data_IF_034930344163
#
_entry.id   IF_034930344163
#
_cell.length_a   1.000
_cell.length_b   1.000
_cell.length_c   1.000
_cell.angle_alpha   90.00
_cell.angle_beta   90.00
_cell.angle_gamma   90.00
#
_symmetry.space_group_name_H-M   'P 1'
#
loop_
_entity.id
_entity.type
_entity.pdbx_description
1 polymer ?
#
# COMPACT_ATOMS: atom_id res chain seq x y z
N UNK A 1 5.68 6.90 -11.10
CA UNK A 1 5.69 6.33 -9.48
C UNK A 1 7.11 6.55 -8.85
N UNK A 2 7.28 6.73 -7.77
CA UNK A 2 8.95 6.49 -7.54
C UNK A 2 9.05 5.13 -6.97
N UNK A 3 10.16 4.59 -6.67
CA UNK A 3 10.22 3.30 -6.28
C UNK A 3 9.68 2.74 -4.76
N UNK A 4 10.06 4.12 -4.16
CA UNK A 4 9.50 4.31 -2.47
C UNK A 4 7.77 4.10 -2.27
N UNK A 5 7.07 4.84 -3.28
CA UNK A 5 5.79 4.28 -3.67
C UNK A 5 5.17 3.08 -3.93
N UNK A 6 6.06 2.91 -4.90
CA UNK A 6 5.19 1.43 -5.46
C UNK A 6 5.88 0.10 -3.96
N UNK A 7 6.72 0.50 -3.64
CA UNK A 7 6.94 -0.60 -2.06
C UNK A 7 5.36 -0.27 -1.36
N UNK A 8 5.45 1.13 -0.95
CA UNK A 8 4.41 1.06 0.28
C UNK A 8 3.52 0.62 -0.12
N UNK A 9 2.49 0.77 -2.11
CA UNK A 9 1.55 0.22 -2.27
C UNK A 9 1.67 -1.24 -2.59
N UNK A 10 2.66 -2.18 -3.02
CA UNK A 10 2.87 -3.29 -2.55
C UNK A 10 2.91 -3.73 -0.97
N UNK A 11 3.41 -2.96 0.00
CA UNK A 11 2.67 -3.31 1.34
C UNK A 11 1.59 -3.15 1.76
N UNK A 12 0.87 -2.27 1.27
CA UNK A 12 -0.75 -2.04 1.42
C UNK A 12 -1.37 -2.85 1.08
N UNK A 13 -1.35 -3.32 -0.13
CA UNK A 13 -2.03 -3.94 -0.92
C UNK A 13 -1.58 -6.04 -0.64
N UNK A 14 -0.67 -6.28 0.04
CA UNK A 14 0.27 -7.57 0.53
C UNK A 14 -0.71 -7.58 2.00
N UNK A 15 -0.79 -6.10 2.58
CA UNK A 15 -1.33 -6.02 4.17
C UNK A 15 -2.79 -6.48 3.98
N UNK A 16 -3.32 -5.79 2.56
CA UNK A 16 -5.10 -5.76 2.79
C UNK A 16 -5.11 -7.19 2.52
N UNK A 17 -4.30 -8.35 2.10
CA UNK A 17 -5.15 -9.99 1.85
C UNK A 17 -5.97 -10.21 0.52
N UNK A 18 -6.35 -8.73 -0.11
CA UNK A 18 -7.61 -8.71 -1.36
C UNK A 18 -7.06 -8.95 -2.34
N UNK A 19 -5.99 -9.52 -2.96
CA UNK A 19 -5.61 -9.42 -4.02
C UNK A 19 -5.17 -10.44 -4.39
N UNK A 20 -5.12 -11.24 -4.98
CA UNK A 20 -4.68 -12.85 -5.77
C UNK A 20 -3.16 -12.23 -6.59
N UNK A 21 -3.12 -11.56 -7.32
CA UNK A 21 -1.85 -11.19 -7.76
C UNK A 21 -0.52 -10.69 -7.14
N UNK A 22 -0.68 -10.65 -6.26
CA UNK A 22 0.44 -9.42 -5.29
C UNK A 22 1.42 -9.89 -5.23
N UNK A 23 1.94 -11.54 -5.77
CA UNK A 23 3.03 -12.24 -5.92
C UNK A 23 3.66 -11.33 -7.45
N UNK A 24 2.70 -11.43 -8.36
CA UNK A 24 3.40 -11.31 -9.42
C UNK A 24 3.28 -9.46 -9.70
N UNK A 25 2.73 -8.32 -8.62
CA UNK A 25 3.09 -7.70 -8.31
C UNK A 25 4.67 -7.10 -7.67
N UNK A 26 4.81 -8.11 -6.83
CA UNK A 26 6.23 -7.79 -5.79
C UNK A 26 7.28 -8.66 -6.91
N UNK A 27 7.32 -9.38 -8.07
CA UNK A 27 7.98 -9.93 -8.80
C UNK A 27 8.53 -8.88 -9.70
N UNK A 28 7.46 -8.17 -9.83
CA UNK A 28 7.97 -7.39 -11.16
C UNK A 28 8.52 -6.01 -10.65
N UNK A 29 8.25 -5.62 -9.41
CA UNK A 29 8.68 -4.47 -8.31
C UNK A 29 10.34 -5.05 -8.80
N UNK A 30 10.64 -6.15 -8.30
CA UNK A 30 11.92 -6.73 -7.80
C UNK A 30 12.92 -6.43 -8.57
N UNK A 31 12.19 -7.09 -9.92
CA UNK A 31 13.15 -6.80 -11.50
C UNK A 31 13.20 -5.56 -12.05
N UNK A 32 12.32 -4.49 -11.49
CA UNK A 32 12.78 -3.42 -11.82
C UNK A 32 13.75 -2.53 -11.10
N UNK A 33 13.89 -3.26 -9.85
CA UNK A 33 14.55 -2.79 -9.21
C UNK A 33 16.31 -3.35 -8.86
N UNK A 34 16.11 -4.61 -9.63
CA UNK A 34 17.57 -5.53 -9.67
C UNK A 34 17.89 -4.39 -11.11
N UNK A 35 17.31 -4.33 -12.07
CA UNK A 35 17.22 -3.58 -13.27
C UNK A 35 17.95 -2.15 -13.04
N UNK A 36 17.68 -1.53 -11.98
CA UNK A 36 18.30 -0.24 -11.46
C UNK A 36 19.68 -0.63 -10.83
N UNK A 37 19.85 -1.45 -10.67
CA UNK A 37 21.05 -2.05 -9.81
C UNK A 37 21.08 -2.09 -8.21
N UNK A 38 19.85 -2.66 -7.88
CA UNK A 38 19.76 -3.28 -6.54
C UNK A 38 19.56 -4.64 -6.43
N UNK A 39 20.58 -5.25 -5.78
CA UNK A 39 21.26 -6.40 -5.83
C UNK A 39 20.74 -7.03 -4.72
N UNK A 40 20.02 -6.76 -3.65
CA UNK A 40 19.61 -7.19 -2.14
C UNK A 40 19.05 -8.50 -2.54
N UNK A 41 19.67 -9.29 -1.10
CA UNK A 41 18.92 -10.38 -1.52
C UNK A 41 17.81 -10.76 -1.70
N UNK A 42 16.86 -10.59 -1.32
CA UNK A 42 15.53 -10.08 -1.11
C UNK A 42 15.15 -9.83 -2.97
N UNK A 43 15.54 -8.92 -3.60
CA UNK A 43 14.90 -8.74 -4.64
C UNK A 43 15.54 -9.49 -5.47
N UNK A 44 16.78 -10.44 -5.51
CA UNK A 44 17.42 -11.35 -6.49
C UNK A 44 16.72 -12.83 -6.42
N UNK A 45 16.17 -12.98 -5.19
CA UNK A 45 15.62 -13.91 -4.54
C UNK A 45 14.06 -13.82 -5.10
N UNK A 46 13.14 -12.44 -5.14
CA UNK A 46 11.79 -12.60 -5.68
C UNK A 46 11.60 -12.70 -7.02
N UNK A 47 12.89 -11.76 -7.38
CA UNK A 47 12.92 -12.10 -8.83
C UNK A 47 13.31 -13.58 -9.57
N UNK A 48 13.86 -14.69 -8.95
CA UNK A 48 14.09 -15.64 -9.43
C UNK A 48 12.64 -16.66 -9.04
N UNK A 49 11.35 -15.87 -8.76
CA UNK A 49 9.63 -16.95 -8.64
C UNK A 49 9.39 -16.44 -9.89
N UNK A 50 8.50 -17.67 -10.19
CA UNK A 50 7.83 -17.80 -12.02
C UNK A 50 6.49 -16.80 -11.60
N UNK A 51 6.25 -16.34 -12.49
CA UNK A 51 4.89 -16.14 -12.42
C UNK A 51 3.67 -16.74 -12.28
N UNK A 52 2.60 -16.12 -11.23
CA UNK A 52 1.67 -17.03 -10.71
C UNK A 52 2.03 -17.70 -9.53
N UNK A 53 3.49 -17.81 -9.18
CA UNK A 53 3.75 -18.27 -7.64
C UNK A 53 2.37 -17.97 -6.37
N UNK A 54 2.33 -18.24 -5.93
CA UNK A 54 1.18 -18.22 -5.03
C UNK A 54 1.59 -17.12 -3.79
N UNK A 55 0.41 -16.47 -3.31
CA UNK A 55 0.95 -15.18 -2.29
C UNK A 55 1.72 -16.04 -1.02
N UNK A 56 1.04 -17.44 -0.51
CA UNK A 56 1.76 -17.99 0.46
C UNK A 56 3.10 -18.07 0.32
N UNK A 57 3.98 -18.79 -1.10
CA UNK A 57 5.04 -19.09 -0.98
C UNK A 57 5.97 -17.60 -1.06
N UNK A 58 5.24 -16.64 -1.93
CA UNK A 58 6.23 -15.40 -1.81
C UNK A 58 6.42 -14.42 -0.63
N UNK A 59 5.10 -15.03 -0.10
CA UNK A 59 4.86 -14.35 1.75
C UNK A 59 6.53 -13.80 2.18
N UNK A 60 7.15 -14.24 2.58
CA UNK A 60 8.41 -14.08 3.57
C UNK A 60 9.60 -13.82 2.51
N UNK A 61 9.48 -13.76 1.45
CA UNK A 61 10.42 -13.11 0.43
C UNK A 61 9.85 -11.38 0.18
N UNK A 62 8.36 -11.15 0.12
CA UNK A 62 8.08 -10.21 0.00
C UNK A 62 8.11 -9.44 1.36
N UNK A 63 8.10 -9.71 2.61
CA UNK A 63 8.06 -9.54 3.95
C UNK A 63 9.72 -9.26 4.22
N UNK A 64 10.55 -9.80 3.40
CA UNK A 64 11.95 -9.64 3.22
C UNK A 64 12.58 -8.19 2.88
N UNK A 65 11.44 -8.14 1.53
CA UNK A 65 12.47 -7.11 0.53
C UNK A 65 10.79 -5.75 1.28
N UNK A 66 10.34 -6.27 1.60
CA UNK A 66 9.94 -4.65 1.87
C UNK A 66 10.90 -4.23 3.71
N UNK A 67 10.93 -5.09 4.53
CA UNK A 67 12.01 -5.08 5.82
C UNK A 67 13.18 -4.43 5.28
N UNK A 68 13.85 -4.91 4.29
CA UNK A 68 14.82 -4.32 3.41
C UNK A 68 15.07 -2.89 3.29
N UNK A 69 13.64 -2.16 3.14
CA UNK A 69 13.41 -0.99 2.68
C UNK A 69 13.20 -0.34 4.11
N UNK A 70 12.80 -0.64 5.54
CA UNK A 70 12.10 -0.33 6.56
C UNK A 70 10.92 -0.28 6.44
N UNK A 71 9.95 -1.10 5.56
CA UNK A 71 8.85 -1.21 5.77
C UNK A 71 8.03 -2.76 6.44
N UNK A 72 7.87 -2.69 7.78
CA UNK A 72 7.32 -3.62 8.88
C UNK A 72 6.28 -4.13 8.11
N UNK A 73 5.94 -5.21 7.47
CA UNK A 73 4.89 -5.84 7.63
C UNK A 73 5.08 -7.52 7.96
N UNK A 74 3.69 -7.80 8.79
CA UNK A 74 4.23 -9.10 8.93
C UNK A 74 3.21 -10.09 7.71
N UNK A 75 3.75 -11.18 7.69
CA UNK A 75 3.13 -12.15 6.64
C UNK A 75 2.15 -12.34 6.19
N UNK A 76 1.47 -12.40 7.67
CA UNK A 76 -0.24 -12.47 7.75
C UNK A 76 -0.93 -11.29 8.67
N UNK A 77 -1.05 -10.12 7.86
CA UNK A 77 -0.97 -9.03 8.72
C UNK A 77 -2.74 -8.74 8.98
N UNK A 78 -2.86 -8.59 10.37
CA UNK A 78 -4.49 -8.80 10.61
C UNK A 78 -4.75 -7.46 10.32
N UNK A 79 -6.37 -6.81 10.19
CA UNK A 79 -6.95 -5.93 9.55
C UNK A 79 -6.23 -4.74 9.90
N UNK A 80 -6.32 -4.20 11.12
CA UNK A 80 -6.03 -3.28 12.39
C UNK A 80 -4.60 -2.51 11.66
N UNK A 81 -3.57 -3.86 10.92
CA UNK A 81 -2.42 -3.45 10.55
C UNK A 81 -2.32 -3.10 9.33
N UNK A 82 -3.26 -3.57 8.87
CA UNK A 82 -3.33 -3.02 7.17
C UNK A 82 -4.09 -1.96 7.30
N UNK A 83 -4.92 -1.38 7.89
CA UNK A 83 -5.33 -0.28 7.93
C UNK A 83 -4.59 0.63 8.66
N UNK A 84 -3.71 0.43 9.64
CA UNK A 84 -2.24 1.72 10.17
C UNK A 84 -1.23 1.63 8.71
N UNK A 85 -1.16 0.87 8.12
CA UNK A 85 0.00 1.12 7.12
C UNK A 85 -0.61 1.86 5.70
N UNK A 86 -2.42 1.20 5.43
CA UNK A 86 -2.61 2.36 4.93
C UNK A 86 -2.94 3.81 5.02
N UNK A 87 -3.13 4.10 6.24
CA UNK A 87 -3.41 5.45 6.67
C UNK A 87 -1.88 6.33 6.57
N UNK A 88 -1.00 5.46 7.08
CA UNK A 88 0.09 5.98 7.01
C UNK A 88 0.69 6.40 5.52
N UNK A 89 0.60 5.36 4.81
CA UNK A 89 1.05 5.33 3.64
C UNK A 89 0.22 6.51 1.97
N UNK A 90 -0.91 6.77 2.78
CA UNK A 90 -1.63 7.55 2.14
C UNK A 90 -1.37 9.23 2.67
N UNK A 91 -1.12 9.11 3.83
CA UNK A 91 -0.69 10.29 4.91
C UNK A 91 0.67 11.07 4.19
N UNK A 92 1.32 9.70 4.29
CA UNK A 92 2.83 10.33 3.27
C UNK A 92 3.70 9.72 2.01
N UNK A 93 3.24 8.74 1.88
CA UNK A 93 3.57 8.02 0.80
C UNK A 93 2.83 8.09 -0.56
N UNK A 94 2.45 9.14 -0.67
CA UNK A 94 1.59 9.03 -1.72
C UNK A 94 0.63 8.06 -2.23
N UNK A 95 0.26 7.39 -1.45
CA UNK A 95 -0.45 6.18 -1.55
C UNK A 95 -2.02 6.85 -2.76
N UNK A 96 -2.22 6.15 -3.85
CA UNK A 96 -3.58 6.57 -4.48
C UNK A 96 -4.56 6.31 -3.68
N UNK A 97 -5.72 7.45 -4.01
CA UNK A 97 -6.94 7.18 -3.02
C UNK A 97 -7.89 5.67 -3.16
N UNK A 98 -7.67 5.32 -4.34
CA UNK A 98 -8.49 4.44 -4.38
C UNK A 98 -8.04 2.69 -3.78
N UNK A 99 -6.66 3.13 -3.76
CA UNK A 99 -5.92 1.74 -2.92
C UNK A 99 -5.85 1.88 -1.17
N UNK A 100 -6.38 3.37 -1.06
CA UNK A 100 -6.38 3.78 0.17
C UNK A 100 -7.74 3.26 0.78
N UNK A 101 -9.04 4.17 -0.16
CA UNK A 101 -10.44 3.35 0.46
C UNK A 101 -10.44 2.19 0.42
N UNK A 102 -9.78 1.18 -0.66
CA UNK A 102 -10.29 -0.12 -0.42
C UNK A 102 -9.87 -0.88 0.97
N UNK A 103 -8.95 -0.50 1.64
CA UNK A 103 -8.51 -0.86 2.89
C UNK A 103 -9.64 -0.24 4.11
N UNK A 104 -9.66 0.85 3.83
CA UNK A 104 -10.16 1.61 4.89
C UNK A 104 -11.94 1.81 5.11
N UNK A 105 -12.40 1.59 3.74
CA UNK A 105 -14.01 1.46 3.52
C UNK A 105 -14.45 0.51 4.39
N UNK A 106 -15.42 0.58 5.13
CA UNK A 106 -16.49 0.02 5.66
C UNK A 106 -15.99 -0.22 7.31
N UNK A 107 -14.44 0.02 7.40
CA UNK A 107 -14.12 0.28 8.98
C UNK A 107 -14.82 1.86 9.18
N UNK A 108 -14.95 1.51 11.16
CA UNK A 108 -15.28 2.47 11.49
C UNK A 108 -14.36 3.49 11.77
N UNK A 109 -14.56 4.22 10.72
CA UNK A 109 -14.04 5.68 10.98
C UNK A 109 -14.00 6.90 12.62
N UNK A 110 -13.26 6.26 13.42
CA UNK A 110 -13.45 7.12 14.49
C UNK A 110 -13.38 8.41 14.70
N UNK A 111 -12.93 9.38 13.87
CA UNK A 111 -12.63 10.19 13.57
C UNK A 111 -13.72 10.87 12.53
N UNK A 112 -14.41 11.49 12.96
CA UNK A 112 -15.76 12.10 12.14
C UNK A 112 -15.55 12.80 11.15
N UNK A 113 -14.37 13.81 11.34
CA UNK A 113 -14.13 14.84 9.93
C UNK A 113 -13.44 13.83 8.81
N UNK A 114 -12.88 12.89 8.96
CA UNK A 114 -12.40 11.78 7.99
C UNK A 114 -13.54 10.79 7.18
N UNK A 115 -14.57 10.79 7.98
CA UNK A 115 -15.77 9.96 7.43
C UNK A 115 -16.72 11.04 6.72
N UNK A 116 -16.66 12.35 7.20
CA UNK A 116 -17.15 13.28 6.43
C UNK A 116 -16.40 13.43 5.30
N UNK A 117 -15.03 13.74 5.11
CA UNK A 117 -14.45 14.10 4.21
C UNK A 117 -14.31 12.68 2.72
N UNK A 118 -14.49 11.24 3.37
CA UNK A 118 -14.56 10.20 2.77
C UNK A 118 -16.06 9.91 1.94
N UNK A 119 -17.18 10.26 2.90
CA UNK A 119 -18.40 10.59 2.61
C UNK A 119 -18.67 11.51 1.02
N UNK A 120 -17.90 12.96 1.07
CA UNK A 120 -17.93 13.56 0.33
C UNK A 120 -17.47 13.48 -1.04
N UNK A 121 -16.24 12.51 -0.73
CA UNK A 121 -15.02 12.46 -1.90
C UNK A 121 -16.44 11.06 -3.29
N UNK A 122 -16.77 10.29 -2.17
CA UNK A 122 -17.98 9.27 -2.84
C UNK A 122 -18.87 9.83 -3.85
N UNK A 123 -19.32 11.20 -3.35
CA UNK A 123 -20.48 11.47 -4.27
C UNK A 123 -19.82 12.82 -5.15
N UNK A 124 -19.14 13.29 -5.01
CA UNK A 124 -18.37 14.33 -5.68
C UNK A 124 -18.19 13.46 -7.24
N UNK A 125 -18.49 14.49 -8.27
CA UNK A 125 -18.06 14.22 -9.58
C UNK A 125 -17.32 14.71 -10.74
N UNK A 126 -16.50 16.50 -9.84
CA UNK A 126 -15.26 16.87 -10.37
C UNK A 126 -14.32 16.82 -9.75
N UNK A 127 -13.23 16.12 -10.63
CA UNK A 127 -12.31 15.83 -10.55
C UNK A 127 -11.00 16.19 -10.00
N UNK A 128 -11.60 18.10 -9.80
CA UNK A 128 -10.11 18.84 -9.08
C UNK A 128 -10.51 19.02 -7.64
N UNK A 129 -12.28 18.82 -7.54
CA UNK A 129 -13.15 18.77 -6.39
C UNK A 129 -12.70 17.49 -5.51
N UNK A 130 -12.27 16.22 -6.17
CA UNK A 130 -11.93 15.31 -5.56
C UNK A 130 -10.17 15.25 -5.23
N UNK A 131 -9.61 16.21 -5.57
CA UNK A 131 -8.42 16.15 -5.77
C UNK A 131 -7.90 16.38 -4.63
N UNK A 132 -8.89 18.65 -4.23
CA UNK A 132 -9.00 18.95 -3.26
C UNK A 132 -9.51 17.99 -2.09
N UNK A 133 -10.30 17.06 -1.84
CA UNK A 133 -10.91 16.16 -0.51
C UNK A 133 -9.71 15.79 -0.42
N UNK A 134 -9.10 15.09 -1.44
CA UNK A 134 -7.76 13.65 -0.85
C UNK A 134 -7.01 14.89 -0.01
N UNK A 135 -6.53 15.94 -0.84
CA UNK A 135 -5.45 17.16 0.23
C UNK A 135 -6.05 17.04 1.65
N UNK A 136 -7.19 17.30 1.66
CA UNK A 136 -7.73 17.55 3.16
C UNK A 136 -7.07 16.65 3.68
N UNK A 137 -7.95 15.52 3.62
CA UNK A 137 -7.74 13.40 4.20
C UNK A 137 -6.34 13.58 4.35
N UNK A 138 -5.44 13.58 3.29
CA UNK A 138 -3.90 13.82 3.95
C UNK A 138 -3.70 14.60 4.73
N UNK A 139 -3.73 15.60 4.77
CA UNK A 139 -3.76 16.99 6.09
C UNK A 139 -3.98 16.67 6.95
N UNK A 140 -5.30 15.99 7.09
CA UNK A 140 -6.19 15.60 8.39
C UNK A 140 -5.39 14.46 9.26
N UNK A 141 -4.98 13.52 8.16
CA UNK A 141 -4.28 12.36 8.98
C UNK A 141 -2.68 12.86 9.14
N UNK A 142 -2.22 13.49 8.83
CA UNK A 142 -0.86 13.89 9.20
C UNK A 142 -0.97 14.70 10.35
N UNK A 143 -2.06 15.48 10.84
CA UNK A 143 -1.79 16.34 12.12
C UNK A 143 -2.21 14.95 12.82
N UNK A 144 -3.17 13.86 12.98
CA UNK A 144 -3.52 12.74 13.91
C UNK A 144 -2.57 11.98 14.07
N UNK A 145 -1.36 12.06 14.04
CA UNK A 145 0.29 10.76 13.72
C UNK A 145 0.71 11.00 15.04
#
# INVERSE_FOLDING_TARGET
MTPRHRLFRLAVTFAAGNRPAVADDAIALATDLLLSGDDRPAVVELTALAPGTSRTDAAPLIVGLLGSYGIEVSAWPEPAEARALAVYAFAHESLPFPDFDAVVHGTEVGDAGLADLLRRWGLELDPAVRAGLEERMRHLLRESA
#
